data_IF_991162065816
#
_entry.id   IF_991162065816
#
_cell.length_a   1.000
_cell.length_b   1.000
_cell.length_c   1.000
_cell.angle_alpha   90.00
_cell.angle_beta   90.00
_cell.angle_gamma   90.00
#
_symmetry.space_group_name_H-M   'P 1'
#
loop_
_entity.id
_entity.type
_entity.pdbx_description
1 polymer ?
#
# COMPACT_ATOMS: atom_id res chain seq x y z
N UNK A 1 -7.94 15.40 -43.21
CA UNK A 1 -7.39 16.37 -42.33
C UNK A 1 -7.59 15.35 -40.56
N UNK A 2 -6.22 15.24 -39.81
CA UNK A 2 -6.11 14.73 -38.92
C UNK A 2 -7.02 15.77 -37.69
N UNK A 3 -7.24 14.91 -37.06
CA UNK A 3 -8.01 15.55 -35.86
C UNK A 3 -7.51 16.07 -35.02
N UNK A 4 -7.77 17.66 -34.65
CA UNK A 4 -6.62 18.02 -33.86
C UNK A 4 -6.75 17.44 -32.47
N UNK A 5 -5.52 17.42 -31.15
CA UNK A 5 -5.47 16.32 -30.33
C UNK A 5 -6.07 17.01 -29.12
N UNK A 6 -7.06 16.02 -28.37
CA UNK A 6 -7.72 16.17 -27.87
C UNK A 6 -7.06 16.52 -26.13
N UNK A 7 -7.01 17.39 -26.09
CA UNK A 7 -6.17 18.38 -24.36
C UNK A 7 -6.21 17.11 -23.30
N UNK A 8 -4.85 16.83 -22.60
CA UNK A 8 -5.03 16.11 -21.77
C UNK A 8 -5.87 16.75 -20.25
N UNK A 9 -6.04 15.80 -19.28
CA UNK A 9 -7.49 16.27 -17.89
C UNK A 9 -6.41 16.88 -17.03
N UNK A 10 -5.04 16.97 -17.43
CA UNK A 10 -4.12 17.99 -16.62
C UNK A 10 -4.46 19.30 -17.38
N UNK A 11 -4.50 19.82 -18.64
CA UNK A 11 -4.62 20.54 -19.31
C UNK A 11 -5.62 21.06 -19.00
N UNK A 12 -7.03 20.49 -19.06
CA UNK A 12 -8.25 20.95 -19.38
C UNK A 12 -7.99 21.39 -17.46
N UNK A 13 -7.98 20.68 -17.02
CA UNK A 13 -8.29 21.55 -15.39
C UNK A 13 -7.52 22.59 -14.97
N UNK A 14 -6.48 22.51 -15.95
CA UNK A 14 -5.46 24.22 -15.80
C UNK A 14 -6.17 25.18 -16.66
N UNK A 15 -6.37 24.32 -17.81
CA UNK A 15 -7.46 26.14 -18.52
C UNK A 15 -8.39 26.45 -17.58
N UNK A 16 -9.31 25.68 -16.58
CA UNK A 16 -10.92 25.86 -15.81
C UNK A 16 -9.92 26.78 -14.76
N UNK A 17 -8.90 26.46 -13.84
CA UNK A 17 -8.41 26.94 -13.32
C UNK A 17 -8.19 28.47 -13.57
N UNK A 18 -7.44 28.95 -14.13
CA UNK A 18 -6.92 30.01 -15.34
C UNK A 18 -8.32 30.96 -15.35
N UNK A 19 -9.17 29.92 -16.18
CA UNK A 19 -10.84 30.69 -16.40
C UNK A 19 -10.88 31.43 -14.97
N UNK A 20 -11.09 30.34 -13.71
CA UNK A 20 -12.12 30.74 -12.77
C UNK A 20 -10.82 32.40 -12.10
N UNK A 21 -9.75 32.38 -11.88
CA UNK A 21 -8.78 33.14 -11.89
C UNK A 21 -8.98 34.69 -12.37
N UNK A 22 -9.25 34.61 -13.84
CA UNK A 22 -9.84 35.80 -14.55
C UNK A 22 -10.98 36.44 -13.83
N UNK A 23 -11.89 35.82 -13.99
CA UNK A 23 -13.12 35.68 -13.28
C UNK A 23 -13.32 36.72 -11.86
N UNK A 24 -12.11 35.79 -10.66
CA UNK A 24 -11.80 36.26 -9.62
C UNK A 24 -11.58 37.43 -9.65
N UNK A 25 -10.28 37.66 -10.69
CA UNK A 25 -9.49 39.49 -10.76
C UNK A 25 -10.15 40.32 -10.74
N UNK A 26 -10.96 40.07 -12.35
CA UNK A 26 -12.16 41.08 -12.67
C UNK A 26 -12.59 41.58 -11.46
N UNK A 27 -13.56 40.44 -10.77
CA UNK A 27 -14.13 41.23 -9.26
C UNK A 27 -13.24 41.85 -8.72
N UNK A 28 -11.91 41.70 -8.41
CA UNK A 28 -10.96 42.33 -7.17
C UNK A 28 -10.52 43.59 -7.95
N UNK A 29 -11.17 44.01 -9.39
CA UNK A 29 -10.40 45.03 -10.42
C UNK A 29 -11.78 45.60 -9.85
N UNK A 30 -13.30 45.41 -9.68
CA UNK A 30 -14.26 46.26 -10.11
C UNK A 30 -15.11 46.49 -11.08
N UNK A 31 -14.60 45.11 -12.15
CA UNK A 31 -14.80 45.39 -13.62
C UNK A 31 -16.28 44.58 -13.60
N UNK A 32 -16.74 44.18 -14.32
CA UNK A 32 -18.06 43.70 -14.48
C UNK A 32 -17.52 41.69 -15.25
N UNK A 33 -17.51 40.94 -14.06
CA UNK A 33 -16.49 39.89 -13.65
C UNK A 33 -17.74 38.31 -14.21
N UNK A 34 -19.26 39.09 -14.89
CA UNK A 34 -20.34 38.52 -15.40
C UNK A 34 -19.74 38.40 -17.32
N UNK A 35 -19.61 39.30 -17.23
CA UNK A 35 -19.10 39.44 -19.12
C UNK A 35 -17.76 38.63 -18.65
N UNK A 36 -16.73 38.74 -18.00
CA UNK A 36 -15.44 37.65 -18.77
C UNK A 36 -15.66 36.21 -17.96
N UNK A 37 -16.72 36.28 -17.15
CA UNK A 37 -17.18 34.67 -17.19
C UNK A 37 -17.90 34.09 -18.26
N UNK A 38 -18.83 34.59 -18.88
CA UNK A 38 -19.19 34.85 -20.32
C UNK A 38 -18.09 33.92 -21.44
N UNK A 39 -17.06 35.25 -21.53
CA UNK A 39 -16.23 35.26 -22.32
C UNK A 39 -15.15 33.99 -22.00
N UNK A 40 -15.01 33.29 -20.95
CA UNK A 40 -14.37 32.20 -19.93
C UNK A 40 -15.15 31.19 -20.48
N UNK A 41 -16.52 31.34 -21.03
CA UNK A 41 -17.15 29.77 -20.90
C UNK A 41 -17.21 29.33 -19.44
N UNK A 42 -17.28 30.05 -18.22
CA UNK A 42 -17.31 29.90 -17.12
C UNK A 42 -18.82 29.98 -16.91
N UNK A 43 -19.76 28.73 -16.70
CA UNK A 43 -21.09 29.29 -15.89
C UNK A 43 -21.31 30.04 -15.09
N UNK A 44 -22.05 30.89 -14.67
CA UNK A 44 -22.77 32.02 -13.47
C UNK A 44 -22.57 31.98 -12.77
N UNK A 45 -23.02 29.96 -12.01
CA UNK A 45 -23.49 29.55 -10.85
C UNK A 45 -21.96 29.56 -10.09
N UNK A 46 -20.76 29.13 -11.17
CA UNK A 46 -19.60 28.98 -10.79
C UNK A 46 -18.50 29.86 -10.81
N UNK A 47 -18.71 31.15 -11.50
CA UNK A 47 -18.41 32.33 -11.26
C UNK A 47 -18.94 32.49 -10.31
N UNK A 48 -20.14 33.05 -10.05
CA UNK A 48 -20.39 33.40 -8.47
C UNK A 48 -19.79 33.05 -7.27
N UNK A 49 -19.92 31.79 -7.40
CA UNK A 49 -19.29 30.85 -6.38
C UNK A 49 -17.62 31.09 -6.05
N UNK A 50 -16.98 31.21 -7.72
CA UNK A 50 -15.75 31.61 -7.30
C UNK A 50 -16.00 33.15 -6.57
N UNK A 51 -16.24 34.33 -7.32
CA UNK A 51 -15.90 35.41 -6.53
C UNK A 51 -16.54 35.12 -5.24
N UNK A 52 -17.62 34.55 -4.48
CA UNK A 52 -17.86 34.14 -3.38
C UNK A 52 -17.05 33.65 -2.10
N UNK A 53 -16.17 33.12 -2.87
CA UNK A 53 -14.68 32.63 -2.29
C UNK A 53 -14.08 33.19 -2.55
N UNK A 54 -13.60 34.32 -3.20
CA UNK A 54 -12.36 35.14 -3.56
C UNK A 54 -11.39 35.46 -2.38
N UNK A 55 -12.72 35.62 -0.88
CA UNK A 55 -11.88 36.64 -0.19
C UNK A 55 -12.20 35.56 0.77
N UNK A 56 -12.50 34.34 1.20
CA UNK A 56 -12.36 33.40 1.88
C UNK A 56 -11.33 32.71 1.79
N UNK A 57 -10.62 31.99 3.26
CA UNK A 57 -9.64 30.92 3.13
C UNK A 57 -10.11 30.09 2.54
N UNK A 58 -8.85 29.11 1.57
CA UNK A 58 -8.92 28.33 0.68
C UNK A 58 -9.72 26.89 1.41
N UNK A 59 -11.23 26.68 0.87
CA UNK A 59 -11.77 25.99 1.65
C UNK A 59 -10.52 24.20 2.07
N UNK A 60 -10.24 24.02 3.06
CA UNK A 60 -9.48 22.93 3.22
C UNK A 60 -10.21 21.70 2.72
N UNK A 61 -9.20 20.70 1.90
CA UNK A 61 -10.16 20.02 0.87
C UNK A 61 -11.42 19.83 1.45
N UNK A 62 -12.20 19.74 0.83
CA UNK A 62 -13.50 18.97 1.62
C UNK A 62 -13.50 18.16 1.89
N UNK A 63 -14.29 18.22 3.39
CA UNK A 63 -14.02 16.68 4.32
C UNK A 63 -14.72 15.18 3.23
N UNK A 64 -13.82 14.34 3.56
CA UNK A 64 -14.50 12.80 3.44
C UNK A 64 -16.19 12.72 2.99
N UNK A 65 -16.12 12.34 1.99
CA UNK A 65 -17.44 12.57 1.78
C UNK A 65 -17.90 10.79 2.56
N UNK A 66 -19.40 11.24 2.55
CA UNK A 66 -19.37 10.04 3.62
C UNK A 66 -20.09 8.99 2.50
N UNK A 67 -18.91 8.40 2.29
CA UNK A 67 -18.89 6.92 1.85
C UNK A 67 -18.79 6.14 2.74
N UNK A 68 -19.81 5.11 2.62
CA UNK A 68 -19.69 4.08 4.00
C UNK A 68 -18.60 3.50 3.94
N UNK A 69 -17.28 3.50 4.53
CA UNK A 69 -16.10 3.06 4.62
C UNK A 69 -16.33 1.77 5.17
N UNK A 70 -15.84 0.69 4.40
CA UNK A 70 -16.31 -0.74 4.93
C UNK A 70 -14.79 -1.45 5.74
N UNK A 71 -13.69 -0.48 5.66
CA UNK A 71 -12.58 -1.02 6.52
C UNK A 71 -12.31 -0.27 7.71
N UNK A 72 -13.34 -0.17 8.73
CA UNK A 72 -13.11 0.49 10.06
C UNK A 72 -12.02 0.12 10.71
N UNK A 73 -11.88 0.55 11.63
CA UNK A 73 -10.93 0.23 12.73
C UNK A 73 -10.77 -1.37 13.40
N UNK A 74 -12.35 -1.33 13.77
CA UNK A 74 -12.73 -2.74 14.21
C UNK A 74 -12.55 -3.87 13.24
N UNK A 75 -12.53 -3.92 11.93
CA UNK A 75 -12.46 -4.84 11.01
C UNK A 75 -10.74 -4.61 10.61
N UNK A 76 -10.19 -3.68 10.66
CA UNK A 76 -8.74 -3.65 11.09
C UNK A 76 -8.14 -4.17 11.66
N UNK A 77 -8.36 -4.23 13.00
CA UNK A 77 -8.06 -5.20 14.54
C UNK A 77 -8.39 -6.83 14.18
N UNK A 78 -9.37 -6.87 13.12
CA UNK A 78 -9.65 -8.20 12.68
C UNK A 78 -8.28 -8.86 12.08
N UNK A 79 -7.81 -8.03 11.08
CA UNK A 79 -7.34 -8.67 10.01
C UNK A 79 -5.75 -9.14 10.69
N UNK A 80 -5.41 -7.81 11.67
CA UNK A 80 -4.07 -7.89 12.77
C UNK A 80 -4.22 -9.37 13.73
N UNK A 81 -5.59 -9.67 13.81
CA UNK A 81 -5.72 -10.82 14.85
C UNK A 81 -5.49 -12.27 13.99
N UNK A 82 -6.26 -12.29 12.94
CA UNK A 82 -6.17 -13.37 11.99
C UNK A 82 -4.47 -13.42 11.51
N UNK A 83 -3.50 -12.29 11.56
CA UNK A 83 -2.04 -12.52 11.07
C UNK A 83 -1.25 -12.90 12.22
N UNK A 84 -1.50 -12.38 13.87
CA UNK A 84 -1.02 -12.73 14.36
C UNK A 84 -1.75 -14.67 15.08
N UNK A 85 -2.48 -14.95 14.65
CA UNK A 85 -2.77 -16.54 14.86
C UNK A 85 -1.82 -17.35 13.57
N UNK A 86 -2.13 -16.83 12.64
CA UNK A 86 -1.74 -17.54 11.63
C UNK A 86 -1.02 -16.26 10.35
N UNK A 87 0.44 -15.80 10.41
CA UNK A 87 0.83 -15.09 9.40
C UNK A 87 0.40 -15.59 7.57
N UNK A 88 0.14 -17.30 7.44
CA UNK A 88 0.18 -17.56 5.99
C UNK A 88 -1.27 -17.36 5.36
N UNK A 89 -2.18 -16.58 6.19
CA UNK A 89 -2.89 -16.43 5.62
C UNK A 89 -3.38 -15.97 4.28
N UNK A 90 -4.15 -16.16 3.33
CA UNK A 90 -4.37 -15.72 2.01
C UNK A 90 -5.07 -14.29 2.49
N UNK A 91 -5.14 -13.27 1.59
CA UNK A 91 -6.03 -12.30 1.42
C UNK A 91 -8.06 -12.85 0.89
N UNK A 92 -7.77 -13.60 0.62
CA UNK A 92 -9.00 -14.71 0.19
C UNK A 92 -9.70 -15.50 1.72
N UNK A 93 -8.73 -15.72 2.06
CA UNK A 93 -9.29 -16.43 3.65
C UNK A 93 -9.58 -14.90 4.47
N UNK A 94 -8.81 -14.38 4.30
CA UNK A 94 -8.49 -13.07 5.77
C UNK A 94 -10.27 -12.54 5.33
N UNK A 95 -10.31 -12.46 3.34
CA UNK A 95 -11.94 -11.80 2.90
C UNK A 95 -13.41 -12.78 3.60
N UNK A 96 -12.83 -13.97 3.32
CA UNK A 96 -13.93 -15.11 3.64
C UNK A 96 -14.09 -15.01 5.48
N UNK A 97 -13.21 -15.11 6.31
CA UNK A 97 -13.07 -15.17 7.65
C UNK A 97 -13.78 -13.68 8.05
N UNK A 98 -13.86 -12.23 7.66
CA UNK A 98 -14.03 -10.87 7.81
C UNK A 98 -15.81 -11.25 7.80
N UNK A 99 -16.19 -12.08 6.42
CA UNK A 99 -17.62 -11.95 5.97
C UNK A 99 -17.94 -13.05 6.92
N UNK A 100 -17.50 -13.88 7.37
CA UNK A 100 -18.25 -14.87 8.47
C UNK A 100 -18.54 -13.63 9.80
N UNK A 101 -16.92 -13.60 10.34
CA UNK A 101 -17.31 -13.25 11.40
C UNK A 101 -17.46 -11.92 12.11
N UNK A 102 -17.52 -10.83 10.87
CA UNK A 102 -18.24 -9.86 10.96
C UNK A 102 -19.35 -9.24 10.20
N UNK A 103 -19.77 -10.10 9.11
CA UNK A 103 -20.80 -10.19 8.00
C UNK A 103 -20.47 -8.74 6.81
N UNK A 104 -19.35 -8.37 6.86
CA UNK A 104 -18.35 -7.34 6.07
C UNK A 104 -17.70 -8.06 4.67
N UNK A 105 -18.41 -8.02 3.57
CA UNK A 105 -18.32 -8.75 2.54
C UNK A 105 -17.64 -6.79 1.96
N UNK A 106 -15.89 -7.76 1.49
CA UNK A 106 -14.88 -6.89 0.98
C UNK A 106 -14.14 -7.51 -0.28
N UNK A 107 -13.31 -6.81 -0.80
CA UNK A 107 -13.23 -7.68 -2.04
C UNK A 107 -11.53 -7.92 -1.16
N UNK A 108 -11.11 -8.84 -2.14
CA UNK A 108 -9.46 -9.37 -1.96
C UNK A 108 -8.27 -8.10 -1.97
N UNK A 109 -8.85 -7.32 -2.93
CA UNK A 109 -7.95 -5.90 -3.21
C UNK A 109 -8.09 -4.90 -1.88
N UNK A 110 -9.27 -5.37 -1.47
CA UNK A 110 -9.67 -4.27 -0.15
C UNK A 110 -8.86 -4.75 0.73
N UNK A 111 -9.02 -6.14 1.06
CA UNK A 111 -8.16 -6.21 2.12
C UNK A 111 -6.06 -6.06 1.89
N UNK A 112 -5.89 -5.97 0.72
CA UNK A 112 -4.16 -6.40 0.75
C UNK A 112 -3.88 -4.62 0.55
N UNK A 113 -5.25 -3.72 0.25
CA UNK A 113 -4.70 -2.21 0.49
C UNK A 113 -5.26 -1.83 1.90
N UNK A 114 -5.61 -2.48 2.35
CA UNK A 114 -5.64 -2.24 4.19
C UNK A 114 -4.91 -2.78 4.90
N UNK A 115 -4.02 -3.87 4.53
CA UNK A 115 -2.66 -4.44 4.66
C UNK A 115 -1.71 -3.43 4.59
N UNK A 116 -1.81 -3.11 3.50
CA UNK A 116 -0.87 -2.23 2.99
C UNK A 116 -1.19 -1.06 4.01
N UNK A 117 -2.20 -0.35 4.02
CA UNK A 117 -2.22 0.69 4.73
C UNK A 117 -1.84 1.09 6.44
N UNK A 118 -1.66 -0.62 6.70
CA UNK A 118 -1.69 -0.95 7.55
C UNK A 118 -0.22 -1.16 8.31
N UNK A 119 0.73 -1.08 7.20
CA UNK A 119 2.34 -1.31 6.55
C UNK A 119 2.57 -2.79 6.68
N UNK A 120 1.74 -3.56 6.93
CA UNK A 120 2.34 -5.07 7.02
C UNK A 120 2.89 -5.23 4.69
N UNK A 121 3.76 -6.09 5.22
CA UNK A 121 5.05 -5.89 3.54
C UNK A 121 4.90 -7.60 3.98
N UNK A 122 4.76 -8.43 2.71
CA UNK A 122 4.70 -9.90 2.58
C UNK A 122 6.24 -10.14 2.62
N UNK A 123 6.45 -11.26 3.37
CA UNK A 123 7.66 -11.89 3.55
C UNK A 123 8.01 -13.56 2.78
N UNK A 124 9.17 -13.65 2.25
CA UNK A 124 9.15 -15.54 1.62
C UNK A 124 9.09 -15.79 3.59
N UNK A 125 8.24 -16.71 3.77
CA UNK A 125 8.50 -17.89 5.04
C UNK A 125 9.55 -19.28 4.28
N UNK A 126 10.80 -19.12 5.40
CA UNK A 126 11.36 -20.05 5.71
C UNK A 126 10.42 -21.23 6.13
N UNK A 127 9.66 -22.21 6.08
CA UNK A 127 9.10 -23.44 6.69
C UNK A 127 10.04 -24.29 7.38
N UNK A 128 10.97 -24.35 8.40
CA UNK A 128 11.39 -24.98 9.34
C UNK A 128 10.79 -26.83 9.15
N UNK A 129 11.62 -27.87 9.34
CA UNK A 129 10.98 -29.00 9.00
C UNK A 129 10.54 -29.02 10.59
N UNK A 130 8.93 -30.02 10.79
CA UNK A 130 8.80 -30.03 12.03
C UNK A 130 9.62 -30.63 12.79
N UNK A 131 10.18 -31.99 12.55
CA UNK A 131 11.16 -32.61 12.82
C UNK A 131 12.17 -31.47 13.77
N UNK A 132 12.89 -30.73 13.51
CA UNK A 132 13.94 -29.90 14.09
C UNK A 132 13.47 -29.11 14.83
N UNK A 133 12.20 -28.79 14.80
CA UNK A 133 11.07 -27.92 15.76
C UNK A 133 10.68 -28.94 17.21
N UNK A 134 10.78 -30.39 17.43
CA UNK A 134 10.85 -31.36 17.79
C UNK A 134 11.28 -30.52 19.57
N UNK A 135 10.76 -30.51 20.43
CA UNK A 135 11.15 -30.11 22.13
C UNK A 135 12.36 -31.19 22.48
N UNK A 136 12.37 -32.25 22.06
CA UNK A 136 13.41 -33.24 22.73
C UNK A 136 14.53 -32.66 21.53
N UNK A 137 14.50 -32.28 20.41
CA UNK A 137 15.82 -31.70 19.60
C UNK A 137 16.18 -29.89 19.94
N UNK A 138 15.18 -29.18 20.32
CA UNK A 138 15.61 -27.91 21.28
C UNK A 138 16.22 -28.06 22.15
N UNK A 139 16.01 -29.46 23.30
CA UNK A 139 16.44 -29.86 24.58
C UNK A 139 18.31 -29.98 23.92
N UNK A 140 18.04 -31.00 23.05
CA UNK A 140 19.61 -31.36 23.00
C UNK A 140 20.62 -30.43 22.17
N UNK A 141 20.00 -29.68 21.63
CA UNK A 141 20.72 -28.54 20.96
C UNK A 141 21.08 -27.32 21.68
N UNK A 142 20.07 -27.18 22.91
CA UNK A 142 20.75 -26.23 24.25
C UNK A 142 21.72 -26.93 25.06
N UNK A 143 21.47 -28.17 25.40
CA UNK A 143 22.91 -28.89 26.14
C UNK A 143 24.10 -28.99 25.12
N UNK A 144 23.71 -29.21 23.85
CA UNK A 144 24.99 -28.80 23.04
C UNK A 144 25.72 -27.54 23.04
N UNK A 145 25.01 -26.39 22.89
CA UNK A 145 25.69 -24.75 22.73
C UNK A 145 26.15 -24.78 24.61
N UNK A 146 25.22 -25.45 25.60
CA UNK A 146 25.64 -25.04 26.72
C UNK A 146 27.41 -25.80 27.11
N UNK A 147 27.50 -26.83 26.27
CA UNK A 147 28.73 -27.73 26.74
C UNK A 147 29.87 -26.79 26.22
N UNK A 148 29.63 -26.37 24.60
CA UNK A 148 30.77 -25.86 23.69
C UNK A 148 30.79 -24.57 24.14
N UNK A 149 29.87 -23.80 25.48
CA UNK A 149 30.28 -22.65 26.03
C UNK A 149 31.30 -22.62 26.51
N UNK A 150 31.01 -24.04 27.61
CA UNK A 150 32.58 -24.06 28.69
C UNK A 150 33.38 -24.80 28.73
N UNK A 151 33.23 -25.78 27.12
CA UNK A 151 35.18 -25.64 26.61
C UNK A 151 35.52 -24.40 25.39
N UNK A 152 35.35 -23.50 25.17
CA UNK A 152 35.49 -22.62 25.12
C UNK A 152 35.15 -21.31 26.47
N UNK A 153 35.19 -20.93 27.06
CA UNK A 153 35.72 -20.30 28.36
C UNK A 153 36.53 -21.03 28.90
N UNK A 154 37.02 -22.02 28.88
CA UNK A 154 37.95 -22.97 29.29
C UNK A 154 39.37 -22.60 28.41
N UNK A 155 39.19 -21.62 27.35
CA UNK A 155 40.20 -21.85 26.02
C UNK A 155 40.78 -22.63 25.38
N UNK A 156 39.64 -24.24 25.29
CA UNK A 156 40.37 -25.47 24.82
C UNK A 156 40.02 -24.60 22.97
N UNK A 157 41.12 -25.51 22.27
CA UNK A 157 41.06 -25.54 21.00
C UNK A 157 39.22 -26.25 20.19
N UNK A 158 38.57 -25.67 19.16
CA UNK A 158 37.41 -26.14 19.06
C UNK A 158 38.04 -26.01 17.13
N UNK A 159 37.78 -27.60 16.80
CA UNK A 159 37.88 -27.84 15.50
C UNK A 159 36.31 -28.14 15.38
N UNK A 160 35.92 -27.31 14.05
CA UNK A 160 34.76 -27.82 13.45
C UNK A 160 35.05 -28.92 12.14
N UNK A 161 34.75 -30.23 12.17
CA UNK A 161 34.82 -31.50 10.83
C UNK A 161 33.40 -31.39 10.27
N UNK A 162 32.64 -31.53 8.80
CA UNK A 162 31.83 -31.15 8.23
C UNK A 162 31.90 -31.74 7.13
N UNK A 163 31.00 -32.89 6.44
CA UNK A 163 30.97 -32.97 4.70
C UNK A 163 30.10 -32.39 4.12
N UNK A 164 30.38 -31.85 3.41
CA UNK A 164 29.44 -31.00 2.33
C UNK A 164 29.42 -31.59 1.06
N UNK A 165 29.09 -31.97 0.16
CA UNK A 165 28.13 -32.14 -0.86
C UNK A 165 28.49 -31.15 -1.70
N UNK A 166 28.88 -31.73 -3.27
CA UNK A 166 29.63 -30.52 -4.23
C UNK A 166 27.64 -30.56 -5.28
N UNK A 167 27.59 -29.89 -4.78
CA UNK A 167 26.33 -29.68 -6.47
C UNK A 167 27.20 -29.15 -7.42
N UNK A 168 27.04 -29.84 -8.20
CA UNK A 168 27.14 -29.15 -9.85
C UNK A 168 26.16 -28.49 -10.11
N UNK A 169 25.11 -28.44 -9.64
CA UNK A 169 24.12 -27.40 -10.40
C UNK A 169 23.86 -26.19 -10.27
N UNK A 170 24.15 -25.59 -10.89
CA UNK A 170 24.32 -23.92 -10.92
C UNK A 170 23.37 -23.23 -12.29
N UNK A 171 21.96 -22.90 -11.34
CA UNK A 171 21.08 -22.10 -11.71
C UNK A 171 20.50 -20.78 -11.06
N UNK A 172 19.95 -19.99 -11.61
CA UNK A 172 19.75 -18.42 -10.86
C UNK A 172 18.20 -19.03 -10.92
N UNK A 173 17.84 -18.54 -9.49
CA UNK A 173 16.19 -18.67 -9.48
C UNK A 173 15.63 -17.47 -10.08
N UNK A 174 15.78 -16.64 -9.87
CA UNK A 174 15.85 -15.01 -10.53
C UNK A 174 16.56 -14.19 -11.60
N UNK A 175 15.60 -13.59 -12.46
CA UNK A 175 16.16 -12.88 -13.52
C UNK A 175 15.39 -11.50 -13.62
N UNK A 176 16.28 -10.40 -14.35
CA UNK A 176 15.44 -9.36 -15.15
C UNK A 176 14.73 -9.57 -16.50
N UNK A 177 13.91 -9.19 -16.46
CA UNK A 177 12.42 -8.92 -17.72
C UNK A 177 11.92 -8.06 -18.12
N UNK A 178 11.02 -7.66 -19.21
CA UNK A 178 10.14 -6.89 -18.87
C UNK A 178 8.81 -7.18 -18.92
N UNK A 179 7.56 -6.48 -17.89
CA UNK A 179 6.32 -7.30 -17.37
C UNK A 179 5.90 -8.13 -19.04
N UNK A 180 5.63 -9.15 -18.43
CA UNK A 180 4.67 -10.28 -19.24
C UNK A 180 5.92 -11.04 -20.35
N UNK A 181 7.41 -10.99 -19.84
CA UNK A 181 8.30 -11.74 -20.99
C UNK A 181 8.87 -12.51 -19.89
N UNK A 182 9.63 -13.50 -20.18
CA UNK A 182 10.43 -14.72 -19.45
C UNK A 182 11.28 -14.03 -18.96
N UNK A 183 11.67 -14.16 -18.28
CA UNK A 183 13.30 -13.61 -17.60
C UNK A 183 14.35 -15.35 -17.89
N UNK A 184 15.77 -14.74 -18.52
CA UNK A 184 16.26 -15.73 -18.88
C UNK A 184 17.41 -15.32 -17.55
#
# INVERSE_FOLDING_TARGET
>A
MPSTPQSTKKQRQHQRAAAKARVVRAFKEGANWREVAAHNDVPYSTARRAVLNADGEPTTHVGVRGVRVKMTMEVMGKLEQYLDEDCRHTCEQMRDRLRSDLGVSVSTSSVHRALQGMVYSLKKLRIEKVTMNKAENKNKRKEFVNKLEKHASRGDMIVFHDETNFNMYLSRNEGYSRVGERAT
#
